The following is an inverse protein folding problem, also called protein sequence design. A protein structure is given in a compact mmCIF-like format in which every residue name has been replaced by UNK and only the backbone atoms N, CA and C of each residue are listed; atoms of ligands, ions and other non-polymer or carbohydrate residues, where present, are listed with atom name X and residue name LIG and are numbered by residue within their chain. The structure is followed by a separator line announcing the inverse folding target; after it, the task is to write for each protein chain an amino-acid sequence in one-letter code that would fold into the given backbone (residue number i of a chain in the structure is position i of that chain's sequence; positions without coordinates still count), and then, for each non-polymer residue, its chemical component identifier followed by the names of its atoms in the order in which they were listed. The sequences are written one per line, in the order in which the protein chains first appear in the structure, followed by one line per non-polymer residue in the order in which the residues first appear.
data_IF_847093391558
#
_entry.id   IF_847093391558
#
_cell.length_a   1.000
_cell.length_b   1.000
_cell.length_c   1.000
_cell.angle_alpha   90.00
_cell.angle_beta   90.00
_cell.angle_gamma   90.00
#
_symmetry.space_group_name_H-M   'P 1'
#
loop_
_entity.id
_entity.type
_entity.pdbx_description
1 polymer ?
#
# COMPACT_ATOMS: atom_id res chain seq x y z
N UNK A 1 -7.51 24.81 -0.64
CA UNK A 1 -7.42 23.89 0.83
C UNK A 1 -8.72 24.79 1.30
N UNK A 2 -9.89 23.92 1.75
CA UNK A 2 -10.60 25.46 2.42
C UNK A 2 -10.66 24.98 4.14
N UNK A 3 -10.81 26.08 4.69
CA UNK A 3 -10.25 25.97 6.15
C UNK A 3 -10.82 24.90 6.88
N UNK A 4 -10.02 24.49 8.10
CA UNK A 4 -11.40 23.18 9.06
C UNK A 4 -12.47 24.55 9.83
N UNK A 5 -13.39 24.48 9.64
CA UNK A 5 -14.44 25.21 10.25
C UNK A 5 -14.33 24.73 11.57
N UNK A 6 -14.31 25.47 12.91
CA UNK A 6 -14.41 25.04 14.46
C UNK A 6 -15.74 25.47 15.00
N UNK A 7 -16.71 25.25 15.23
CA UNK A 7 -17.99 25.58 16.47
C UNK A 7 -17.31 26.26 17.81
N UNK A 8 -17.23 27.22 18.16
CA UNK A 8 -17.23 27.69 19.58
C UNK A 8 -18.55 27.06 20.42
N UNK A 9 -18.20 26.53 21.44
CA UNK A 9 -19.05 25.95 22.11
C UNK A 9 -19.00 26.15 23.49
N UNK A 10 -19.74 26.63 24.42
CA UNK A 10 -19.71 27.59 25.92
C UNK A 10 -19.19 26.39 26.79
N UNK A 11 -18.75 26.63 28.06
CA UNK A 11 -18.35 25.72 29.11
C UNK A 11 -19.06 25.04 29.41
N UNK A 12 -20.72 25.51 29.97
CA UNK A 12 -21.58 24.87 30.16
C UNK A 12 -21.85 24.10 29.30
N UNK A 13 -22.37 23.90 27.88
CA UNK A 13 -22.29 23.25 26.71
C UNK A 13 -21.17 21.56 26.84
N UNK A 14 -20.20 22.07 26.75
CA UNK A 14 -18.88 20.80 27.07
C UNK A 14 -19.13 20.22 28.70
N UNK A 15 -19.62 20.85 29.66
CA UNK A 15 -19.95 20.30 30.99
C UNK A 15 -21.16 19.42 31.00
N UNK A 16 -22.19 19.56 29.80
CA UNK A 16 -23.21 18.97 30.24
C UNK A 16 -23.18 17.68 29.01
N UNK A 17 -22.05 17.62 27.73
CA UNK A 17 -21.62 16.51 27.29
C UNK A 17 -20.68 15.51 27.84
N UNK A 18 -20.18 15.94 29.40
CA UNK A 18 -19.82 15.16 30.21
C UNK A 18 -20.63 14.63 31.07
N UNK A 19 -21.30 15.34 31.29
CA UNK A 19 -22.17 14.64 33.04
C UNK A 19 -23.69 14.25 32.07
N UNK A 20 -24.04 14.34 31.05
CA UNK A 20 -25.29 13.29 29.97
C UNK A 20 -24.27 12.30 29.11
N UNK A 21 -25.27 11.37 28.42
CA UNK A 21 -24.67 10.41 27.80
C UNK A 21 -24.49 11.10 26.26
N UNK A 22 -22.88 10.48 25.90
CA UNK A 22 -22.71 11.61 25.11
C UNK A 22 -23.42 11.66 23.67
N UNK A 23 -23.70 12.33 23.09
CA UNK A 23 -24.35 12.81 21.27
C UNK A 23 -23.96 11.90 21.30
N UNK A 24 -24.58 11.09 20.12
CA UNK A 24 -24.35 10.21 19.62
C UNK A 24 -23.50 11.01 17.89
N UNK A 25 -22.79 10.58 17.75
CA UNK A 25 -21.59 11.25 17.03
C UNK A 25 -21.82 10.24 15.92
N UNK A 26 -22.65 10.65 14.54
CA UNK A 26 -22.91 9.70 14.05
C UNK A 26 -21.45 9.96 12.93
N UNK A 27 -21.11 8.70 13.05
CA UNK A 27 -19.45 8.72 12.40
C UNK A 27 -19.64 9.14 10.67
N UNK A 28 -18.91 10.23 10.45
CA UNK A 28 -19.16 10.59 8.87
C UNK A 28 -19.44 9.41 7.72
N UNK A 29 -20.41 9.56 7.34
CA UNK A 29 -20.07 8.39 5.78
C UNK A 29 -19.12 9.09 4.41
N UNK A 30 -18.05 8.48 4.88
CA UNK A 30 -16.61 8.25 4.46
C UNK A 30 -17.32 7.65 2.79
N UNK A 31 -17.84 7.07 2.57
CA UNK A 31 -18.35 6.03 1.29
C UNK A 31 -18.71 7.07 0.23
N UNK A 32 -19.00 8.21 0.11
CA UNK A 32 -18.69 9.34 -0.64
C UNK A 32 -17.69 9.64 -1.40
N UNK A 33 -16.57 9.67 -0.53
CA UNK A 33 -15.11 10.22 -1.04
C UNK A 33 -14.61 8.52 -1.53
N UNK A 34 -14.81 7.59 -1.12
CA UNK A 34 -14.09 6.33 -1.98
C UNK A 34 -14.11 6.26 -3.59
N UNK A 35 -12.93 6.25 -3.67
CA UNK A 35 -13.30 6.58 -5.72
C UNK A 35 -14.27 4.74 -6.20
N UNK A 36 -14.40 5.09 -6.81
CA UNK A 36 -15.40 3.86 -7.38
C UNK A 36 -14.74 2.94 -7.78
N UNK A 37 -14.92 1.92 -7.79
CA UNK A 37 -14.43 0.36 -8.13
C UNK A 37 -14.26 0.38 -9.62
N UNK A 38 -13.04 0.27 -10.18
CA UNK A 38 -12.96 0.09 -11.47
C UNK A 38 -12.07 -1.04 -12.10
N UNK A 39 -12.16 -1.19 -13.08
CA UNK A 39 -11.97 -2.26 -13.93
C UNK A 39 -10.46 -2.75 -13.66
N UNK A 40 -9.93 -2.38 -13.33
CA UNK A 40 -7.85 -2.38 -12.73
C UNK A 40 -7.90 -2.89 -11.38
N UNK A 41 -9.52 -2.89 -10.46
CA UNK A 41 -9.56 -3.81 -9.42
C UNK A 41 -10.18 -4.85 -9.26
N UNK A 42 -10.44 -5.21 -10.38
CA UNK A 42 -11.14 -6.85 -11.09
C UNK A 42 -10.04 -7.53 -12.47
N UNK A 43 -9.63 -7.01 -12.99
CA UNK A 43 -8.97 -8.06 -14.23
C UNK A 43 -7.39 -7.04 -14.63
N UNK A 44 -6.52 -8.51 -14.86
CA UNK A 44 -5.18 -8.06 -15.03
C UNK A 44 -5.57 -7.27 -16.46
N UNK A 45 -4.47 -5.96 -16.48
CA UNK A 45 -4.42 -5.92 -17.56
C UNK A 45 -3.27 -6.62 -18.57
N UNK A 46 -3.03 -6.43 -19.91
CA UNK A 46 -2.36 -7.34 -20.92
C UNK A 46 -0.92 -6.86 -20.49
N UNK A 47 -0.60 -5.60 -19.65
CA UNK A 47 1.22 -5.71 -19.19
C UNK A 47 0.97 -6.34 -18.18
N UNK A 48 0.14 -6.69 -17.29
CA UNK A 48 0.70 -7.48 -15.97
C UNK A 48 0.69 -9.23 -16.60
N UNK A 49 -0.27 -9.16 -17.42
CA UNK A 49 -0.32 -10.72 -18.09
C UNK A 49 1.04 -10.86 -18.64
N UNK A 50 1.55 -10.37 -19.69
CA UNK A 50 2.97 -9.97 -20.03
C UNK A 50 4.03 -10.33 -19.20
N UNK A 51 3.95 -9.48 -18.02
CA UNK A 51 5.18 -9.27 -17.44
C UNK A 51 5.37 -10.67 -15.89
N UNK A 52 4.14 -10.84 -15.38
CA UNK A 52 3.69 -12.39 -15.36
C UNK A 52 4.28 -13.38 -16.16
N UNK A 53 4.19 -13.86 -17.29
CA UNK A 53 4.54 -14.72 -18.11
C UNK A 53 6.66 -14.47 -18.74
N UNK A 54 6.97 -13.13 -17.86
CA UNK A 54 8.46 -13.26 -18.10
C UNK A 54 8.91 -14.01 -16.82
N UNK A 55 8.15 -14.13 -16.11
CA UNK A 55 8.98 -14.38 -14.39
C UNK A 55 9.25 -15.66 -14.34
N UNK A 56 9.84 -16.56 -13.61
CA UNK A 56 10.78 -17.25 -13.26
C UNK A 56 8.91 -18.31 -12.36
N UNK A 57 8.66 -19.55 -12.50
CA UNK A 57 7.74 -20.00 -12.39
C UNK A 57 7.81 -20.05 -10.30
N UNK A 58 8.83 -20.12 -10.09
CA UNK A 58 9.09 -20.08 -8.16
C UNK A 58 8.34 -18.61 -7.91
N UNK A 59 9.35 -17.72 -8.76
CA UNK A 59 8.95 -16.06 -8.60
C UNK A 59 7.76 -15.70 -8.51
N UNK A 60 6.72 -16.01 -9.53
CA UNK A 60 5.57 -15.83 -10.05
C UNK A 60 4.58 -15.70 -8.79
N UNK A 61 3.72 -14.11 -8.78
CA UNK A 61 2.92 -13.76 -7.65
C UNK A 61 1.44 -14.00 -8.54
N UNK A 62 1.11 -15.88 -8.69
CA UNK A 62 -0.41 -16.01 -8.94
C UNK A 62 -1.62 -15.88 -8.78
N UNK A 63 -1.42 -16.33 -7.38
CA UNK A 63 -2.59 -15.84 -6.42
C UNK A 63 -3.14 -14.70 -6.27
N UNK A 64 -1.26 -13.77 -5.84
CA UNK A 64 -1.94 -12.32 -5.10
C UNK A 64 -2.79 -12.00 -6.72
N UNK A 65 -2.33 -12.23 -7.21
CA UNK A 65 -2.70 -11.70 -8.83
C UNK A 65 -4.08 -12.13 -9.18
N UNK A 66 -4.37 -12.97 -9.09
CA UNK A 66 -5.59 -13.81 -9.16
C UNK A 66 -6.89 -12.90 -8.03
N UNK A 67 -6.39 -13.03 -6.90
CA UNK A 67 -6.75 -12.24 -5.64
C UNK A 67 -6.75 -10.64 -5.67
N UNK A 68 -6.28 -10.36 -6.12
CA UNK A 68 -5.79 -8.90 -6.06
C UNK A 68 -5.16 -7.99 -7.13
N UNK A 69 -5.82 -8.61 -8.22
CA UNK A 69 -5.66 -8.00 -9.92
C UNK A 69 -5.37 -6.63 -10.07
N UNK A 70 -5.74 -5.10 -8.89
CA UNK A 70 -4.88 -4.02 -9.14
C UNK A 70 -3.41 -4.07 -8.07
N UNK A 71 -3.37 -4.84 -7.52
CA UNK A 71 -1.80 -4.84 -7.27
C UNK A 71 -1.02 -5.68 -8.01
N UNK A 72 -1.74 -6.89 -8.89
CA UNK A 72 -0.83 -6.98 -9.36
C UNK A 72 -0.09 -6.14 -11.25
N UNK A 73 -1.84 -5.79 -11.32
CA UNK A 73 -1.24 -4.54 -12.56
C UNK A 73 -0.39 -3.23 -11.82
N UNK A 74 0.08 -2.68 -10.74
CA UNK A 74 0.76 -2.00 -9.93
C UNK A 74 2.41 -2.39 -9.92
N UNK A 75 2.46 -3.92 -10.11
CA UNK A 75 3.72 -4.38 -10.03
C UNK A 75 4.19 -5.00 -11.01
N UNK A 76 3.10 -4.82 -12.09
CA UNK A 76 3.74 -4.97 -13.65
C UNK A 76 4.17 -3.10 -14.39
N UNK A 77 3.52 -2.51 -13.18
CA UNK A 77 3.29 -0.77 -14.06
C UNK A 77 4.93 -0.62 -13.64
N UNK A 78 5.31 -0.73 -12.05
CA UNK A 78 6.96 -0.97 -11.75
C UNK A 78 7.57 -1.59 -12.12
N UNK A 79 7.52 -2.76 -13.18
CA UNK A 79 8.62 -4.03 -13.62
C UNK A 79 9.68 -3.01 -14.61
N UNK A 80 9.48 -2.02 -15.18
CA UNK A 80 10.34 -1.40 -16.04
C UNK A 80 11.46 -0.43 -14.96
N UNK A 81 11.16 -0.01 -13.58
CA UNK A 81 12.23 0.33 -12.61
C UNK A 81 12.24 -0.84 -11.59
N UNK A 82 13.42 -1.62 -11.77
CA UNK A 82 13.52 -2.89 -10.40
C UNK A 82 13.54 -1.73 -8.86
N UNK A 83 14.21 -0.67 -8.55
CA UNK A 83 14.43 -0.15 -7.27
C UNK A 83 12.60 0.16 -7.08
N UNK A 84 12.04 1.19 -7.55
CA UNK A 84 10.47 1.59 -7.74
C UNK A 84 9.71 0.25 -7.23
N UNK A 85 9.93 -0.87 -7.73
CA UNK A 85 9.10 -2.32 -7.58
C UNK A 85 9.49 -2.87 -6.26
N UNK A 86 10.98 -2.94 -5.83
CA UNK A 86 11.70 -3.46 -4.79
C UNK A 86 10.98 -2.38 -3.37
N UNK A 87 10.85 -0.95 -3.92
CA UNK A 87 10.12 -0.52 -2.63
C UNK A 87 8.65 -0.27 -2.25
N UNK A 88 8.02 -0.72 -3.60
CA UNK A 88 6.98 -1.23 -3.46
C UNK A 88 6.56 -2.50 -2.42
N UNK A 89 7.20 -3.71 -3.40
CA UNK A 89 7.54 -5.05 -2.47
C UNK A 89 7.62 -4.70 -0.70
N UNK A 90 8.95 -4.00 -0.59
CA UNK A 90 8.61 -3.84 1.00
C UNK A 90 7.61 -3.59 1.41
N UNK A 91 7.08 -2.12 1.02
CA UNK A 91 6.02 -1.39 1.46
C UNK A 91 4.59 -2.52 1.64
N UNK A 92 4.49 -3.67 0.78
CA UNK A 92 3.55 -4.57 0.98
C UNK A 92 3.88 -5.61 1.77
N UNK A 93 5.54 -5.75 2.00
CA UNK A 93 5.44 -6.77 3.20
C UNK A 93 5.63 -6.31 4.51
N UNK A 94 6.16 -4.86 4.82
CA UNK A 94 6.06 -4.26 6.11
C UNK A 94 4.43 -3.28 5.94
N UNK A 95 3.99 -4.10 7.47
CA UNK A 95 2.57 -3.45 7.54
C UNK A 95 2.69 -2.21 8.71
N UNK A 96 2.62 -0.93 7.95
CA UNK A 96 3.05 0.64 8.10
C UNK A 96 1.67 1.31 9.06
N UNK A 97 0.74 0.61 8.64
CA UNK A 97 -0.17 1.34 8.57
C UNK A 97 -1.19 0.93 10.22
N UNK A 98 -0.83 -0.12 10.64
CA UNK A 98 -1.95 -0.46 11.32
C UNK A 98 -2.80 -0.73 11.31
N UNK A 99 -3.27 -1.96 12.40
CA UNK A 99 -4.78 -2.61 12.29
C UNK A 99 -5.45 -3.04 10.46
N UNK A 100 -4.62 -3.52 10.40
CA UNK A 100 -4.46 -4.57 8.68
C UNK A 100 -4.18 -5.86 9.08
N UNK A 101 -5.05 -7.03 9.00
CA UNK A 101 -4.62 -8.29 9.36
C UNK A 101 -3.81 -9.11 8.59
N UNK A 102 -2.84 -7.80 7.49
CA UNK A 102 -2.18 -8.51 6.78
C UNK A 102 -2.49 -9.17 5.21
N UNK A 103 -1.59 -10.14 4.82
CA UNK A 103 -1.49 -10.91 3.44
C UNK A 103 -2.73 -12.45 4.17
N UNK A 104 -2.61 -13.33 3.73
CA UNK A 104 -2.66 -14.55 3.69
C UNK A 104 -1.27 -15.29 3.41
N UNK A 105 -1.07 -16.24 4.47
CA UNK A 105 0.22 -16.70 4.44
C UNK A 105 0.89 -17.21 2.91
N UNK A 106 0.06 -17.96 1.76
CA UNK A 106 0.05 -17.91 1.10
C UNK A 106 0.68 -17.31 -0.39
N UNK A 107 -0.03 -15.84 0.23
CA UNK A 107 0.08 -14.62 -0.56
C UNK A 107 1.36 -13.88 0.08
N UNK A 108 2.29 -13.99 1.17
CA UNK A 108 2.96 -13.42 1.35
C UNK A 108 4.43 -13.93 1.42
N UNK A 109 4.74 -15.61 1.01
CA UNK A 109 5.02 -16.36 0.92
C UNK A 109 5.98 -16.07 -1.02
N UNK A 110 4.35 -15.86 -2.03
CA UNK A 110 4.53 -15.64 -3.42
C UNK A 110 5.07 -13.83 -3.40
N UNK A 111 4.87 -13.08 -2.09
CA UNK A 111 5.46 -12.13 -2.43
C UNK A 111 6.88 -11.62 -1.39
N UNK A 112 6.48 -12.74 -1.02
CA UNK A 112 8.58 -13.16 -0.30
C UNK A 112 9.54 -13.77 -1.27
N UNK A 113 8.87 -14.50 -2.09
CA UNK A 113 9.79 -15.13 -3.46
C UNK A 113 10.04 -14.58 -4.69
N UNK A 114 9.28 -13.86 -5.26
CA UNK A 114 9.15 -12.39 -5.48
C UNK A 114 10.39 -11.47 -5.11
N UNK A 115 10.06 -10.94 -4.21
CA UNK A 115 11.30 -10.19 -3.64
C UNK A 115 12.73 -10.72 -3.10
N UNK A 116 12.57 -11.74 -3.09
CA UNK A 116 14.45 -12.90 -3.39
C UNK A 116 14.80 -12.55 -4.69
N UNK A 117 13.80 -12.71 -5.53
CA UNK A 117 14.29 -13.25 -7.29
C UNK A 117 14.67 -11.46 -7.57
N UNK A 118 14.24 -10.59 -6.80
CA UNK A 118 14.27 -9.30 -7.57
C UNK A 118 15.51 -9.03 -6.72
N UNK A 119 15.92 -9.16 -5.36
CA UNK A 119 17.54 -8.89 -5.14
C UNK A 119 18.48 -9.89 -5.80
N UNK A 120 18.11 -10.88 -6.23
CA UNK A 120 19.42 -12.19 -6.90
C UNK A 120 19.58 -11.34 -7.83
N UNK A 121 18.59 -10.97 -8.97
CA UNK A 121 18.58 -10.15 -10.71
C UNK A 121 19.18 -8.85 -10.57
N UNK A 122 19.40 -7.96 -9.52
CA UNK A 122 20.11 -6.80 -9.10
C UNK A 122 21.70 -7.05 -8.57
N UNK A 123 22.68 -6.96 -9.68
CA UNK A 123 24.06 -7.11 -9.61
C UNK A 123 24.30 -5.93 -8.75
N UNK A 124 24.95 -6.04 -7.79
CA UNK A 124 25.31 -4.88 -6.31
C UNK A 124 25.36 -3.67 -6.97
N UNK A 125 24.20 -2.96 -6.72
CA UNK A 125 24.37 -1.77 -6.00
C UNK A 125 25.62 -1.03 -5.74
N UNK A 126 26.93 -0.96 -6.11
CA UNK A 126 27.85 -0.77 -5.40
C UNK A 126 28.03 0.77 -6.23
N UNK A 127 27.58 1.90 -5.41
CA UNK A 127 28.14 2.95 -5.83
C UNK A 127 27.48 3.94 -4.92
N UNK A 128 28.32 4.45 -3.69
CA UNK A 128 28.34 5.19 -2.53
C UNK A 128 27.18 6.38 -2.55
N UNK A 129 26.10 6.77 -1.83
CA UNK A 129 25.47 7.54 -0.95
C UNK A 129 26.81 8.08 -0.41
N UNK A 130 27.50 8.17 -0.30
CA UNK A 130 28.16 8.88 0.83
C UNK A 130 27.64 9.98 1.72
N UNK A 131 27.19 9.76 3.02
CA UNK A 131 26.80 11.54 4.06
C UNK A 131 28.03 12.20 3.60
N UNK A 132 27.72 13.56 3.16
CA UNK A 132 28.44 13.90 3.53
C UNK A 132 29.12 14.72 5.11
N UNK A 133 29.88 13.94 5.05
CA UNK A 133 30.59 14.20 6.58
C UNK A 133 30.93 15.81 6.70
N UNK A 134 29.90 16.11 7.30
CA UNK A 134 30.68 18.02 7.79
C UNK A 134 31.45 18.18 8.65
N UNK A 135 32.28 18.57 7.98
CA UNK A 135 33.89 18.53 8.55
C UNK A 135 33.59 19.59 10.00
N UNK A 136 34.73 19.89 10.52
CA UNK A 136 34.49 20.46 11.92
C UNK A 136 34.47 22.27 11.74
#
# INVERSE_FOLDING_TARGET
MEPLSFEFVTVEEAKKVLDGAPPVQTEPDWSGVRRPPSPKDTLLSDVAMRWLASLPAEARPVELCRRYARIGNHLAALSANPAALRAFLVELLIDKRGGRQGFPDGIALELSRLHEYMVQQLPGSGGGQGWPELGD
#
